data_IF_703100501997
#
_entry.id   IF_703100501997
#
_cell.length_a   1.000
_cell.length_b   1.000
_cell.length_c   1.000
_cell.angle_alpha   90.00
_cell.angle_beta   90.00
_cell.angle_gamma   90.00
#
_symmetry.space_group_name_H-M   'P 1'
#
loop_
_entity.id
_entity.type
_entity.pdbx_description
1 polymer ?
#
# COMPACT_ATOMS: atom_id res chain seq x y z
N UNK A 1 10.43 -6.18 10.12
CA UNK A 1 9.79 -6.85 9.30
C UNK A 1 9.54 -6.55 8.08
N UNK A 2 10.01 -6.69 7.03
CA UNK A 2 9.67 -5.67 5.72
C UNK A 2 8.40 -6.79 5.28
N UNK A 3 7.32 -5.69 4.45
CA UNK A 3 5.49 -6.61 4.07
C UNK A 3 5.90 -5.39 2.77
N UNK A 4 5.21 -6.57 1.71
CA UNK A 4 4.81 -5.78 0.16
C UNK A 4 3.22 -5.85 0.20
N UNK A 5 2.91 -4.83 -0.61
CA UNK A 5 1.85 -4.46 -1.26
C UNK A 5 1.69 -4.30 -2.22
N UNK A 6 1.25 -5.15 -3.27
CA UNK A 6 1.63 -5.27 -4.75
C UNK A 6 -0.09 -4.55 -5.58
N UNK A 7 0.59 -4.27 -7.07
CA UNK A 7 -0.36 -3.87 -7.80
C UNK A 7 -1.55 -5.50 -8.08
N UNK A 8 -1.17 -6.33 -8.22
CA UNK A 8 -2.71 -7.08 -8.28
C UNK A 8 -3.06 -8.00 -7.02
N UNK A 9 -2.94 -7.38 -5.84
CA UNK A 9 -3.48 -7.71 -4.53
C UNK A 9 -2.99 -8.69 -4.19
N UNK A 10 -2.65 -9.65 -4.79
CA UNK A 10 -2.18 -11.13 -4.76
C UNK A 10 -3.30 -11.73 -3.12
N UNK A 11 -4.38 -11.42 -3.45
CA UNK A 11 -5.23 -12.41 -2.30
C UNK A 11 -5.63 -13.50 -2.65
N UNK A 12 -5.28 -14.44 -2.03
CA UNK A 12 -5.74 -16.05 -1.97
C UNK A 12 -7.27 -16.29 -2.14
N UNK A 13 -8.10 -16.34 -3.24
CA UNK A 13 -8.85 -16.14 -3.62
C UNK A 13 -10.29 -17.19 -2.78
N UNK A 14 -9.67 -18.73 -2.07
CA UNK A 14 -10.99 -19.59 -1.77
C UNK A 14 -10.88 -19.25 0.25
N UNK A 15 -9.66 -18.17 0.33
CA UNK A 15 -9.97 -17.65 1.83
C UNK A 15 -10.73 -16.12 2.06
N UNK A 16 -11.37 -16.12 3.15
CA UNK A 16 -11.93 -14.93 3.48
C UNK A 16 -11.07 -13.82 3.49
N UNK A 17 -11.27 -12.71 3.98
CA UNK A 17 -10.72 -11.11 4.10
C UNK A 17 -10.11 -11.68 5.09
N UNK A 18 -10.93 -12.40 6.66
CA UNK A 18 -9.38 -12.25 7.78
C UNK A 18 -8.64 -12.89 7.86
N UNK A 19 -8.93 -14.24 6.86
CA UNK A 19 -7.95 -15.49 6.56
C UNK A 19 -6.82 -14.89 5.82
N UNK A 20 -6.90 -13.68 4.81
CA UNK A 20 -5.86 -13.51 3.83
C UNK A 20 -5.13 -12.55 5.09
N UNK A 21 -5.77 -11.61 5.77
CA UNK A 21 -4.91 -11.01 6.23
C UNK A 21 -3.62 -11.55 7.94
N UNK A 22 -4.71 -12.51 7.97
CA UNK A 22 -3.83 -13.76 9.07
C UNK A 22 -3.01 -14.23 8.60
N UNK A 23 -2.96 -14.43 7.32
CA UNK A 23 -1.48 -15.38 6.49
C UNK A 23 -0.28 -14.78 7.24
N UNK A 24 0.14 -14.14 7.25
CA UNK A 24 1.46 -13.65 8.00
C UNK A 24 1.57 -13.67 9.00
N UNK A 25 0.39 -13.70 10.45
CA UNK A 25 0.74 -14.12 11.33
C UNK A 25 0.48 -15.71 11.97
N UNK A 26 -0.11 -16.52 10.81
CA UNK A 26 -0.27 -17.85 10.76
C UNK A 26 1.20 -18.26 10.64
N UNK A 27 2.32 -18.01 9.70
CA UNK A 27 3.97 -18.06 9.37
C UNK A 27 4.73 -17.74 10.91
N UNK A 28 4.35 -16.51 10.72
CA UNK A 28 5.03 -16.43 12.59
C UNK A 28 4.90 -16.91 13.28
N UNK A 29 3.97 -17.71 13.68
CA UNK A 29 3.48 -19.53 14.73
C UNK A 29 2.53 -18.28 16.01
N UNK A 30 1.97 -17.27 15.75
CA UNK A 30 0.86 -17.03 16.49
C UNK A 30 -0.19 -18.00 16.74
N UNK A 31 -0.86 -17.66 17.95
CA UNK A 31 -1.86 -18.48 18.30
C UNK A 31 -3.36 -18.37 17.33
N UNK A 32 -4.17 -18.94 17.07
CA UNK A 32 -5.16 -18.72 16.68
C UNK A 32 -6.29 -17.46 16.97
N UNK A 33 -5.98 -17.26 18.58
CA UNK A 33 -6.86 -15.97 18.93
C UNK A 33 -6.06 -14.48 19.05
N UNK A 34 -4.98 -14.91 18.69
CA UNK A 34 -3.55 -14.03 18.57
C UNK A 34 -4.14 -13.77 17.14
N UNK A 35 -4.19 -14.45 16.03
CA UNK A 35 -4.29 -13.86 14.80
C UNK A 35 -5.81 -13.14 14.32
N UNK A 36 -6.74 -13.72 14.63
CA UNK A 36 -7.83 -13.05 14.94
C UNK A 36 -7.68 -11.86 15.63
N UNK A 37 -7.55 -11.52 16.25
CA UNK A 37 -7.14 -9.83 17.08
C UNK A 37 -6.17 -9.40 16.23
N UNK A 38 -5.37 -9.38 16.10
CA UNK A 38 -4.51 -9.01 15.24
C UNK A 38 -5.14 -8.41 14.01
N UNK A 39 -5.43 -9.81 13.26
CA UNK A 39 -6.44 -9.69 12.01
C UNK A 39 -7.29 -8.28 11.71
N UNK A 40 -8.15 -8.55 12.88
CA UNK A 40 -9.53 -7.77 12.79
C UNK A 40 -8.82 -6.65 13.33
N UNK A 41 -8.02 -6.05 14.27
CA UNK A 41 -7.29 -4.68 14.29
C UNK A 41 -6.90 -4.01 12.82
N UNK A 42 -6.05 -4.87 12.45
CA UNK A 42 -6.10 -4.21 10.94
C UNK A 42 -6.79 -4.37 10.31
N UNK A 43 -7.66 -4.97 9.98
CA UNK A 43 -8.98 -4.74 9.18
C UNK A 43 -9.91 -3.00 9.34
N UNK A 44 -9.80 -2.84 10.82
CA UNK A 44 -10.04 -1.99 11.60
C UNK A 44 -9.73 -0.43 11.07
N UNK A 45 -7.84 -0.38 11.00
CA UNK A 45 -7.47 0.54 10.51
C UNK A 45 -7.76 1.09 9.18
N UNK A 46 -8.16 0.13 7.95
CA UNK A 46 -8.20 0.22 7.03
C UNK A 46 -9.93 0.48 6.55
N UNK A 47 -10.56 0.26 7.27
CA UNK A 47 -12.15 0.66 7.39
C UNK A 47 -13.01 -0.77 6.60
N UNK A 48 -12.60 -2.39 6.68
CA UNK A 48 -13.13 -3.01 6.60
C UNK A 48 -13.55 -4.43 7.47
N UNK A 49 -13.84 -3.71 8.81
CA UNK A 49 -13.77 -4.75 9.81
C UNK A 49 -15.27 -5.97 9.59
N UNK A 50 -15.95 -4.90 8.53
CA UNK A 50 -18.02 -5.40 8.76
C UNK A 50 -17.48 -6.45 7.15
N UNK A 51 -16.49 -6.84 6.44
CA UNK A 51 -15.96 -7.47 5.07
C UNK A 51 -15.54 -8.33 5.65
N UNK A 52 -15.05 -8.84 7.44
CA UNK A 52 -13.86 -9.88 7.29
C UNK A 52 -14.33 -11.24 6.85
N UNK A 53 -15.67 -11.74 6.97
CA UNK A 53 -16.23 -12.91 5.88
C UNK A 53 -16.03 -13.27 4.70
N UNK A 54 -16.51 -11.82 4.42
CA UNK A 54 -16.78 -12.11 2.64
C UNK A 54 -15.06 -12.69 2.02
N UNK A 55 -15.48 -12.91 0.87
CA UNK A 55 -14.47 -13.70 -0.14
C UNK A 55 -14.15 -12.16 -0.92
N UNK A 56 -12.55 -12.28 -1.37
CA UNK A 56 -11.78 -11.46 -2.23
C UNK A 56 -13.05 -11.12 -3.15
N UNK A 57 -13.78 -11.99 -3.94
CA UNK A 57 -14.74 -11.95 -4.87
C UNK A 57 -15.76 -10.49 -4.93
N UNK A 58 -16.24 -11.14 -3.55
CA UNK A 58 -17.31 -10.12 -3.33
C UNK A 58 -16.83 -8.45 -2.76
N UNK A 59 -15.50 -8.23 -2.65
CA UNK A 59 -14.91 -6.78 -2.71
C UNK A 59 -14.52 -5.83 -4.09
N UNK A 60 -14.80 -4.48 -4.21
CA UNK A 60 -14.12 -3.94 -5.33
C UNK A 60 -12.79 -3.87 -5.10
N UNK A 61 -11.76 -3.27 -6.21
CA UNK A 61 -10.20 -3.40 -6.37
C UNK A 61 -9.90 -2.75 -5.23
N UNK A 62 -10.44 -1.51 -5.13
CA UNK A 62 -10.00 -0.63 -3.72
C UNK A 62 -10.06 -1.02 -2.24
N UNK A 63 -11.10 -2.19 -2.37
CA UNK A 63 -11.15 -2.78 -0.93
C UNK A 63 -10.62 -3.95 -1.05
N UNK A 64 -9.74 -4.63 -1.95
CA UNK A 64 -8.67 -5.54 -1.98
C UNK A 64 -7.71 -5.22 -2.12
N UNK A 65 -7.71 -4.20 -2.57
CA UNK A 65 -5.98 -3.06 -1.73
C UNK A 65 -5.95 -2.89 -0.71
N UNK A 66 -7.14 -2.65 -0.36
CA UNK A 66 -7.39 -2.15 1.62
C UNK A 66 -7.18 -3.07 2.52
N UNK A 67 -7.17 -4.62 2.27
CA UNK A 67 -7.06 -5.91 2.46
C UNK A 67 -5.44 -6.29 2.28
N UNK A 68 -4.85 -6.11 1.20
CA UNK A 68 -3.47 -6.50 0.80
C UNK A 68 -2.73 -5.15 1.75
N UNK A 69 -3.38 -4.14 1.78
CA UNK A 69 -2.55 -3.62 3.59
C UNK A 69 -2.72 -3.75 4.32
N UNK A 70 -4.08 -3.99 5.03
CA UNK A 70 -4.26 -4.89 6.56
C UNK A 70 -3.26 -6.08 6.47
N UNK A 71 -3.26 -6.22 5.31
CA UNK A 71 -2.72 -7.94 5.33
C UNK A 71 -0.82 -7.64 5.93
N UNK A 72 -0.43 -6.74 5.16
CA UNK A 72 0.83 -5.73 5.45
C UNK A 72 1.13 -5.31 6.65
N UNK A 73 0.07 -4.70 7.24
CA UNK A 73 -0.25 -3.99 8.75
C UNK A 73 -0.18 -5.09 9.56
N UNK A 74 -0.71 -6.26 9.91
CA UNK A 74 -1.03 -7.44 10.80
C UNK A 74 0.26 -7.83 11.76
N UNK A 75 1.25 -7.92 10.75
CA UNK A 75 2.63 -8.38 11.45
C UNK A 75 3.54 -6.78 12.25
N UNK A 76 2.71 -6.06 11.76
CA UNK A 76 3.49 -4.95 12.69
C UNK A 76 4.66 -4.45 11.84
N UNK A 77 5.17 -4.20 10.78
CA UNK A 77 6.33 -4.03 10.11
C UNK A 77 6.75 -2.89 10.39
N UNK A 78 8.06 -2.85 9.94
CA UNK A 78 8.80 -1.76 10.17
C UNK A 78 9.31 -1.18 9.21
N UNK A 79 9.44 -1.46 7.33
CA UNK A 79 9.34 -1.25 6.04
C UNK A 79 8.29 -1.82 5.75
N UNK A 80 7.31 -1.22 5.06
CA UNK A 80 6.49 -1.44 4.01
C UNK A 80 6.77 -1.00 2.05
N UNK A 81 6.88 -2.03 1.57
CA UNK A 81 6.89 -1.74 0.03
C UNK A 81 5.97 -2.11 -0.59
N UNK A 82 6.06 -1.08 -1.13
CA UNK A 82 4.69 -0.87 -1.78
C UNK A 82 4.58 -0.80 -3.68
N UNK A 83 4.61 -1.60 -4.56
CA UNK A 83 4.76 -1.76 -5.72
C UNK A 83 3.48 -1.49 -6.77
N UNK A 84 3.85 -0.54 -7.34
CA UNK A 84 2.80 -0.08 -7.81
C UNK A 84 1.23 0.14 -7.26
N UNK A 85 0.69 0.71 -6.07
CA UNK A 85 -0.16 0.03 -5.21
C UNK A 85 -1.45 1.02 -5.91
N UNK A 86 -1.12 1.68 -6.69
CA UNK A 86 -2.45 2.53 -7.18
C UNK A 86 -3.08 1.62 -8.49
N UNK A 87 -1.90 1.23 -9.07
CA UNK A 87 -1.95 0.96 -10.95
C UNK A 87 -3.07 -0.18 -11.49
N UNK A 88 -3.70 -0.73 -10.61
CA UNK A 88 -5.18 -1.39 -11.14
C UNK A 88 -6.23 -1.07 -10.51
N UNK A 89 -6.10 0.44 -10.23
CA UNK A 89 -7.37 1.41 -9.61
C UNK A 89 -7.83 2.00 -10.23
N UNK A 90 -9.04 3.15 -10.15
CA UNK A 90 -9.37 3.97 -10.93
C UNK A 90 -9.17 5.28 -9.99
N UNK A 91 -8.70 6.57 -10.89
CA UNK A 91 -8.17 7.88 -10.11
C UNK A 91 -8.67 8.23 -9.11
N UNK A 92 -10.03 8.03 -8.64
CA UNK A 92 -10.48 8.36 -6.92
C UNK A 92 -10.72 7.73 -6.02
N UNK A 93 -10.33 5.91 -6.32
CA UNK A 93 -9.75 5.06 -4.90
C UNK A 93 -8.50 5.11 -5.14
N UNK A 94 -7.72 5.12 -6.15
CA UNK A 94 -6.14 5.20 -6.40
C UNK A 94 -5.78 6.44 -5.33
N UNK A 95 -5.98 7.82 -5.26
CA UNK A 95 -6.29 8.87 -4.32
C UNK A 95 -6.67 8.33 -2.85
N UNK A 96 -7.06 7.93 -2.67
CA UNK A 96 -7.76 7.16 -1.34
C UNK A 96 -7.05 6.16 -0.82
N UNK A 97 -6.04 5.48 -0.93
CA UNK A 97 -5.04 4.55 -1.04
C UNK A 97 -3.92 5.35 -0.79
N UNK A 98 -3.45 6.25 -1.49
CA UNK A 98 -2.18 7.23 -1.43
C UNK A 98 -2.49 7.80 -0.12
N UNK A 99 -3.47 8.38 -0.25
CA UNK A 99 -3.94 8.52 1.38
C UNK A 99 -3.60 7.97 2.71
N UNK A 100 -4.18 6.85 2.54
CA UNK A 100 -4.36 5.70 3.65
C UNK A 100 -2.52 5.69 3.72
N UNK A 101 -1.81 5.66 2.78
CA UNK A 101 -0.32 4.91 3.01
C UNK A 101 0.66 6.24 3.58
N UNK A 102 0.20 7.68 3.21
CA UNK A 102 0.57 8.83 3.65
C UNK A 102 0.34 9.08 4.94
N UNK A 103 -0.78 8.60 5.43
CA UNK A 103 -1.43 8.46 6.93
C UNK A 103 -0.36 7.30 7.97
N UNK A 104 -0.53 6.34 7.55
CA UNK A 104 0.35 4.99 8.04
C UNK A 104 1.91 5.60 8.08
N UNK A 105 2.53 6.61 7.16
CA UNK A 105 4.34 7.11 7.55
C UNK A 105 4.19 8.16 8.55
N UNK A 106 3.03 9.10 8.42
CA UNK A 106 2.79 9.88 9.81
C UNK A 106 2.57 9.40 10.73
N UNK A 107 2.02 8.06 10.89
CA UNK A 107 2.27 7.32 12.32
C UNK A 107 3.38 6.52 12.46
N UNK A 108 4.61 6.71 12.00
CA UNK A 108 5.92 6.36 12.14
C UNK A 108 5.99 4.78 11.19
N UNK A 109 4.92 4.47 9.97
CA UNK A 109 5.68 3.53 9.17
C UNK A 109 6.91 3.96 8.49
N UNK A 110 7.92 3.38 7.78
CA UNK A 110 8.42 3.62 6.64
C UNK A 110 7.93 3.00 5.48
N UNK A 111 7.33 3.68 4.27
CA UNK A 111 7.01 3.42 3.43
C UNK A 111 7.88 3.86 1.87
N UNK A 112 7.92 2.24 0.93
CA UNK A 112 9.14 2.90 0.08
C UNK A 112 8.08 2.22 -1.07
N UNK A 113 7.79 3.01 -2.09
CA UNK A 113 6.75 3.54 -3.06
C UNK A 113 7.33 3.10 -4.80
N UNK A 114 7.14 1.80 -5.42
CA UNK A 114 7.61 1.57 -6.33
C UNK A 114 6.72 2.47 -7.42
N UNK A 115 6.81 2.88 -8.29
CA UNK A 115 5.85 3.32 -9.41
C UNK A 115 6.59 4.17 -10.76
N UNK A 116 6.47 4.28 -11.96
CA UNK A 116 6.57 4.79 -13.18
C UNK A 116 5.61 6.04 -13.34
N UNK A 117 4.72 6.26 -12.65
CA UNK A 117 4.24 7.59 -12.74
C UNK A 117 4.42 8.56 -11.50
N UNK A 118 5.00 9.71 -12.74
CA UNK A 118 5.62 10.69 -11.65
C UNK A 118 4.62 11.48 -10.87
N UNK A 119 3.28 11.47 -11.02
CA UNK A 119 2.03 12.08 -10.42
C UNK A 119 2.20 11.79 -8.83
N UNK A 120 2.26 10.05 -8.61
CA UNK A 120 2.51 9.74 -7.62
C UNK A 120 4.16 9.92 -6.89
N UNK A 121 5.00 9.69 -7.72
CA UNK A 121 6.05 10.24 -6.75
C UNK A 121 6.02 11.25 -6.77
N UNK A 122 5.82 12.46 -7.06
CA UNK A 122 5.49 13.93 -6.67
C UNK A 122 4.66 13.92 -5.36
N UNK A 123 4.22 12.69 -5.02
CA UNK A 123 3.63 12.73 -3.45
C UNK A 123 4.37 12.09 -2.14
N UNK A 124 5.51 11.84 -2.63
CA UNK A 124 6.60 11.66 -1.68
C UNK A 124 7.37 12.85 -1.37
N UNK A 125 8.05 12.81 -0.08
CA UNK A 125 9.43 13.33 0.41
C UNK A 125 10.58 13.24 -0.77
N UNK A 126 10.83 11.70 -0.39
CA UNK A 126 12.19 11.58 -0.97
C UNK A 126 11.78 10.54 -2.32
N UNK A 127 12.76 11.03 -3.81
CA UNK A 127 12.80 10.32 -4.89
C UNK A 127 13.84 9.49 -4.96
N UNK A 128 14.06 8.16 -5.05
CA UNK A 128 15.45 7.44 -5.71
C UNK A 128 14.58 7.41 -7.45
N UNK A 129 15.56 7.69 -8.35
CA UNK A 129 15.10 7.39 -10.31
C UNK A 129 16.44 6.53 -10.33
N UNK A 130 16.23 5.68 -10.82
CA UNK A 130 16.62 4.48 -11.39
C UNK A 130 16.17 4.70 -12.83
N UNK A 131 17.56 4.68 -14.20
CA UNK A 131 17.34 4.66 -15.03
C UNK A 131 18.70 3.71 -15.52
N UNK A 132 18.52 2.79 -16.53
CA UNK A 132 19.45 1.70 -16.90
C UNK A 132 19.85 1.05 -15.75
N UNK A 133 19.16 0.86 -14.91
CA UNK A 133 20.11 -0.18 -13.50
C UNK A 133 20.84 0.76 -12.86
N UNK A 134 20.96 2.17 -12.89
CA UNK A 134 21.71 2.76 -12.39
C UNK A 134 20.86 4.09 -11.59
N UNK A 135 21.25 5.00 -10.10
CA UNK A 135 20.72 5.66 -9.86
C UNK A 135 21.29 6.89 -10.48
N UNK A 136 20.20 7.56 -10.68
CA UNK A 136 20.24 9.09 -11.70
C UNK A 136 19.75 10.10 -11.26
N UNK A 137 18.99 10.03 -10.03
CA UNK A 137 19.01 10.82 -8.84
C UNK A 137 18.33 10.17 -7.54
N UNK A 138 19.00 10.72 -6.35
CA UNK A 138 18.45 10.62 -5.14
C UNK A 138 18.30 11.68 -3.97
N UNK A 139 17.34 12.20 -3.72
CA UNK A 139 16.93 13.26 -3.37
C UNK A 139 15.71 13.87 -2.93
N UNK A 140 15.48 14.94 -2.14
CA UNK A 140 14.32 15.43 -2.09
C UNK A 140 12.92 15.74 -3.31
N UNK A 141 11.88 15.26 -2.95
CA UNK A 141 10.99 15.35 -4.29
C UNK A 141 11.17 16.88 -4.97
N UNK A 142 10.96 17.77 -4.44
CA UNK A 142 11.14 19.49 -4.98
C UNK A 142 12.45 19.18 -5.90
N UNK A 143 13.56 18.72 -5.66
CA UNK A 143 15.06 18.63 -6.48
C UNK A 143 14.90 17.23 -7.81
N UNK A 144 13.94 16.77 -8.10
CA UNK A 144 13.72 15.86 -9.48
C UNK A 144 12.98 16.83 -10.08
N UNK A 145 14.17 17.03 -11.37
CA UNK A 145 13.20 17.78 -12.70
C UNK A 145 12.66 17.00 -13.40
N UNK A 146 12.11 16.24 -12.97
CA UNK A 146 11.21 15.23 -13.73
C UNK A 146 9.81 15.26 -13.25
N UNK A 147 10.07 15.01 -11.78
CA UNK A 147 8.31 15.58 -11.07
C UNK A 147 8.05 17.20 -11.21
N UNK A 148 9.32 17.81 -11.04
CA UNK A 148 8.91 19.61 -11.39
C UNK A 148 8.65 19.83 -12.71
N UNK A 149 8.60 19.41 -13.68
CA UNK A 149 8.64 19.65 -14.88
C UNK A 149 6.56 19.21 -14.83
N UNK A 150 5.87 18.45 -14.21
CA UNK A 150 4.40 18.55 -14.09
C UNK A 150 3.90 19.33 -13.12
N UNK A 151 4.19 19.92 -12.41
CA UNK A 151 3.71 21.21 -12.12
C UNK A 151 3.41 22.20 -12.91
N UNK A 152 4.14 22.17 -13.46
CA UNK A 152 4.20 24.01 -14.62
C UNK A 152 2.88 23.09 -15.73
N UNK A 153 2.15 21.88 -15.94
CA UNK A 153 1.40 21.90 -16.90
C UNK A 153 0.19 21.38 -16.77
N UNK A 154 -0.13 21.40 -15.42
CA UNK A 154 -1.47 21.36 -14.63
C UNK A 154 -1.72 22.54 -13.95
N UNK A 155 -1.51 23.83 -14.45
CA UNK A 155 -1.61 25.06 -13.87
C UNK A 155 -2.25 26.15 -15.15
N UNK A 156 -2.45 26.05 -16.00
CA UNK A 156 -3.21 26.76 -17.41
C UNK A 156 -4.30 26.07 -17.28
N UNK A 157 -5.62 26.38 -17.08
CA UNK A 157 -6.84 27.02 -17.64
C UNK A 157 -7.52 27.12 -16.11
#
# INVERSE_FOLDING_TARGET
MLCFIFQQYNLLPKLNVMNNVALPLLYAGLSKSEQKQKAMAALEKVGLSDKAKNKPSQLSGGQQQRVSIARALAGSPAVILADEPTGALDSKTGKEVMNFLKQLHKEGNTIILITHDNSIAAQTERVMRITDGKIVYDGPVDGDRMVATQDKAGGGE
#
